data_IF_224157412390
#
_entry.id   IF_224157412390
#
_cell.length_a   1.000
_cell.length_b   1.000
_cell.length_c   1.000
_cell.angle_alpha   90.00
_cell.angle_beta   90.00
_cell.angle_gamma   90.00
#
_symmetry.space_group_name_H-M   'P 1'
#
loop_
_entity.id
_entity.type
_entity.pdbx_description
1 polymer ?
#
# COMPACT_ATOMS: atom_id res chain seq x y z
N UNK A 1 -39.71 21.71 10.20
CA UNK A 1 -38.38 22.05 10.34
C UNK A 1 -37.40 20.58 10.66
N UNK A 2 -36.20 20.31 10.09
CA UNK A 2 -35.26 19.37 10.34
C UNK A 2 -34.37 19.73 11.37
N UNK A 3 -34.41 18.59 12.51
CA UNK A 3 -33.37 18.70 13.47
C UNK A 3 -32.74 17.44 13.35
N UNK A 4 -31.31 17.81 14.05
CA UNK A 4 -30.65 16.43 14.34
C UNK A 4 -30.10 16.41 15.84
N UNK A 5 -30.71 15.24 16.10
CA UNK A 5 -30.29 14.94 17.97
C UNK A 5 -29.27 13.90 17.82
N UNK A 6 -28.91 14.15 18.87
CA UNK A 6 -28.19 12.63 19.57
C UNK A 6 -29.35 11.78 20.12
N UNK A 7 -28.66 10.62 20.27
CA UNK A 7 -29.23 9.46 20.94
C UNK A 7 -29.78 10.45 22.49
N UNK A 8 -29.45 11.15 22.96
CA UNK A 8 -29.54 11.48 24.65
C UNK A 8 -30.68 12.58 24.26
N UNK A 9 -30.21 13.40 23.60
CA UNK A 9 -31.36 14.88 23.00
C UNK A 9 -32.72 14.36 22.53
N UNK A 10 -32.56 12.93 21.87
CA UNK A 10 -33.55 11.89 21.41
C UNK A 10 -34.51 11.55 21.85
N UNK A 11 -34.02 11.17 23.17
CA UNK A 11 -34.85 10.49 24.56
C UNK A 11 -35.60 11.39 25.63
N UNK A 12 -34.95 12.81 25.40
CA UNK A 12 -35.13 13.64 26.73
C UNK A 12 -36.09 14.86 25.97
N UNK A 13 -36.51 14.46 24.81
CA UNK A 13 -37.61 15.40 23.98
C UNK A 13 -38.78 15.28 24.48
N UNK A 14 -39.32 16.89 24.32
CA UNK A 14 -40.44 17.01 25.00
C UNK A 14 -41.67 16.66 24.13
N UNK A 15 -43.02 15.48 24.19
CA UNK A 15 -43.26 14.94 23.72
C UNK A 15 -44.72 15.28 22.58
N UNK A 16 -44.48 16.75 23.24
CA UNK A 16 -45.83 17.63 22.33
C UNK A 16 -45.33 17.82 21.28
N UNK A 17 -44.10 17.51 20.58
CA UNK A 17 -43.23 18.18 19.51
C UNK A 17 -43.26 16.42 18.93
N UNK A 18 -44.26 15.99 18.33
CA UNK A 18 -44.27 14.44 17.44
C UNK A 18 -43.85 14.84 15.92
N UNK A 19 -42.59 14.33 15.74
CA UNK A 19 -42.29 13.95 14.20
C UNK A 19 -42.91 13.18 13.74
N UNK A 20 -43.26 13.78 12.36
CA UNK A 20 -43.62 13.23 10.94
C UNK A 20 -43.43 11.69 10.73
N UNK A 21 -41.50 11.70 11.10
CA UNK A 21 -40.90 10.78 10.60
C UNK A 21 -39.34 10.87 10.96
N UNK A 22 -38.43 9.73 11.36
CA UNK A 22 -37.14 10.40 11.93
C UNK A 22 -36.33 8.72 11.66
N UNK A 23 -35.08 9.15 11.15
CA UNK A 23 -33.72 7.85 10.93
C UNK A 23 -32.81 8.04 11.93
N UNK A 24 -32.44 7.06 12.43
CA UNK A 24 -31.15 6.23 13.43
C UNK A 24 -30.36 5.92 12.38
N UNK A 25 -29.09 6.44 12.71
CA UNK A 25 -27.90 6.04 12.08
C UNK A 25 -26.89 5.48 13.15
N UNK A 26 -25.97 4.72 13.17
CA UNK A 26 -24.69 4.38 14.27
C UNK A 26 -23.56 4.61 13.17
N UNK A 27 -22.55 5.71 13.53
CA UNK A 27 -21.69 5.44 12.63
C UNK A 27 -20.21 4.73 13.66
N UNK A 28 -20.00 4.16 12.66
CA UNK A 28 -19.16 2.61 12.95
C UNK A 28 -17.80 3.49 12.43
N UNK A 29 -16.20 3.86 13.47
CA UNK A 29 -15.21 4.14 12.75
C UNK A 29 -15.00 2.79 11.70
N UNK A 30 -13.72 3.37 10.59
CA UNK A 30 -12.85 2.31 10.11
C UNK A 30 -12.28 1.71 10.82
N UNK A 31 -12.55 0.18 10.58
CA UNK A 31 -11.19 -0.32 11.24
C UNK A 31 -9.92 0.15 11.09
N UNK A 32 -8.92 0.30 12.44
CA UNK A 32 -7.92 0.35 12.22
C UNK A 32 -7.04 -0.10 10.68
N UNK A 33 -6.53 0.53 10.39
CA UNK A 33 -5.74 0.05 9.11
C UNK A 33 -4.81 -1.36 9.73
N UNK A 34 -5.12 -2.66 8.92
CA UNK A 34 -4.68 -4.00 9.57
C UNK A 34 -3.12 -3.52 9.18
N UNK A 35 -2.27 -3.82 10.72
CA UNK A 35 -0.77 -3.51 10.52
C UNK A 35 -0.28 -4.02 9.43
N UNK A 36 0.51 -2.76 9.20
CA UNK A 36 1.55 -3.36 7.91
C UNK A 36 2.15 -4.69 8.08
N UNK A 37 2.01 -5.30 6.86
CA UNK A 37 2.90 -7.10 7.52
C UNK A 37 4.02 -6.69 7.52
N UNK A 38 4.82 -5.41 6.96
CA UNK A 38 6.01 -5.32 7.00
C UNK A 38 6.58 -3.86 7.75
N UNK A 39 7.64 -4.06 8.58
CA UNK A 39 8.38 -2.64 9.00
C UNK A 39 8.63 -2.23 7.68
N UNK A 40 8.96 -1.29 7.29
CA UNK A 40 9.61 -0.36 5.87
C UNK A 40 10.90 -0.26 5.69
N UNK A 41 11.76 -0.55 6.85
CA UNK A 41 13.30 -0.74 6.77
C UNK A 41 13.73 -2.21 5.95
N UNK A 42 13.06 -3.25 6.34
CA UNK A 42 13.02 -4.56 5.94
C UNK A 42 12.90 -4.81 4.67
N UNK A 43 11.92 -3.49 3.63
CA UNK A 43 11.68 -4.00 2.85
C UNK A 43 12.45 -3.19 1.65
N UNK A 44 13.13 -1.83 2.31
CA UNK A 44 13.93 -1.26 1.14
C UNK A 44 16.04 -1.84 1.63
N UNK A 45 15.95 -2.50 2.72
CA UNK A 45 17.24 -3.23 2.40
C UNK A 45 16.87 -4.24 1.73
N UNK A 46 16.14 -5.01 1.79
CA UNK A 46 16.21 -5.99 1.13
C UNK A 46 16.10 -5.69 -0.74
N UNK A 47 15.54 -4.61 -1.19
CA UNK A 47 15.46 -4.13 -2.64
C UNK A 47 16.90 -3.57 -2.98
N UNK A 48 17.34 -2.84 -1.96
CA UNK A 48 19.17 -2.46 -2.31
C UNK A 48 19.57 -3.92 -2.32
N UNK A 49 19.76 -4.49 -1.79
CA UNK A 49 20.46 -5.92 -1.44
C UNK A 49 20.16 -6.76 -3.03
N UNK A 50 18.54 -7.04 -3.41
CA UNK A 50 18.26 -7.49 -4.95
C UNK A 50 18.64 -7.14 -5.84
N UNK A 51 18.66 -5.88 -5.76
CA UNK A 51 18.93 -4.93 -7.11
C UNK A 51 20.20 -4.92 -7.79
N UNK A 52 21.38 -5.08 -7.09
CA UNK A 52 22.51 -5.65 -7.10
C UNK A 52 23.13 -6.86 -7.47
N UNK A 53 22.24 -7.74 -7.64
CA UNK A 53 22.63 -9.35 -7.63
C UNK A 53 23.07 -9.29 -8.80
N UNK A 54 23.50 -10.25 -9.46
CA UNK A 54 24.35 -10.46 -10.71
C UNK A 54 22.97 -10.68 -11.60
N UNK A 55 21.81 -11.59 -11.03
CA UNK A 55 20.38 -11.71 -11.77
C UNK A 55 19.62 -11.64 -11.24
N UNK A 56 18.69 -9.99 -11.15
CA UNK A 56 17.66 -9.88 -9.79
C UNK A 56 17.01 -10.08 -10.19
N UNK A 57 15.77 -11.00 -9.28
CA UNK A 57 14.55 -11.46 -9.55
C UNK A 57 14.03 -10.24 -9.85
N UNK A 58 13.51 -10.17 -11.47
CA UNK A 58 12.64 -9.01 -11.56
C UNK A 58 11.69 -8.91 -10.91
N UNK A 59 10.47 -9.62 -10.89
CA UNK A 59 9.09 -9.62 -10.14
C UNK A 59 9.33 -8.84 -8.63
N UNK A 60 9.98 -9.59 -7.79
CA UNK A 60 10.20 -9.22 -6.65
C UNK A 60 11.27 -7.57 -6.70
N UNK A 61 11.87 -7.73 -7.50
CA UNK A 61 12.56 -5.92 -7.26
C UNK A 61 10.84 -4.83 -7.65
N UNK A 62 10.55 -5.52 -9.18
CA UNK A 62 9.17 -4.76 -9.55
C UNK A 62 8.32 -4.55 -8.31
N UNK A 63 7.88 -5.29 -7.28
CA UNK A 63 6.46 -5.58 -6.34
C UNK A 63 7.39 -4.85 -5.47
N UNK A 64 8.48 -5.19 -4.77
CA UNK A 64 9.53 -4.08 -3.83
C UNK A 64 9.77 -2.74 -4.31
N UNK A 65 9.51 -2.21 -5.21
CA UNK A 65 9.63 -0.74 -5.79
C UNK A 65 8.50 -0.30 -5.85
N UNK A 66 7.00 -1.00 -6.32
CA UNK A 66 6.11 -0.16 -6.37
C UNK A 66 5.41 -0.58 -4.81
N UNK A 67 5.67 -1.03 -4.15
CA UNK A 67 5.46 -1.48 -2.22
C UNK A 67 6.37 0.31 -1.78
N UNK A 68 7.52 0.43 -2.32
CA UNK A 68 8.40 1.36 -1.96
C UNK A 68 7.66 2.73 -2.21
N UNK A 69 7.38 2.97 -3.68
CA UNK A 69 6.72 3.59 -3.93
C UNK A 69 5.38 4.50 -3.27
N UNK A 70 4.45 3.51 -3.25
CA UNK A 70 3.28 4.02 -2.46
C UNK A 70 3.81 3.79 -0.77
N UNK A 71 4.95 3.61 -0.47
CA UNK A 71 4.58 4.42 1.13
C UNK A 71 5.74 5.73 0.90
N UNK A 72 5.68 6.33 -0.29
CA UNK A 72 6.63 7.47 -0.75
C UNK A 72 8.30 7.61 -0.35
N UNK A 73 8.84 6.43 -0.53
CA UNK A 73 10.17 6.03 -0.11
C UNK A 73 10.64 6.12 -1.26
N UNK A 74 10.35 5.37 -2.54
CA UNK A 74 11.16 5.38 -4.05
C UNK A 74 9.73 6.63 -4.88
N UNK A 75 10.71 7.47 -5.82
CA UNK A 75 9.47 8.25 -6.55
C UNK A 75 10.18 8.11 -8.29
N UNK A 76 9.07 7.13 -9.02
CA UNK A 76 9.18 6.93 -10.15
C UNK A 76 9.51 8.23 -10.94
N UNK A 77 10.42 8.55 -11.74
CA UNK A 77 10.90 9.82 -12.08
C UNK A 77 11.31 9.84 -13.91
N UNK A 78 10.96 8.57 -14.44
CA UNK A 78 10.89 8.29 -15.84
C UNK A 78 10.58 6.85 -16.10
N UNK A 79 10.02 6.53 -17.11
CA UNK A 79 10.21 4.84 -17.80
C UNK A 79 10.66 5.14 -19.24
N UNK A 80 10.94 3.75 -19.22
CA UNK A 80 11.92 3.82 -20.56
C UNK A 80 11.23 2.37 -21.45
N UNK A 81 11.15 2.62 -22.99
CA UNK A 81 10.88 1.23 -23.75
C UNK A 81 12.16 0.90 -24.07
N UNK A 82 12.59 -0.40 -23.97
CA UNK A 82 14.04 -0.80 -24.37
C UNK A 82 13.88 -2.08 -24.91
N UNK A 83 14.05 -2.49 -26.28
CA UNK A 83 14.08 -3.49 -26.75
C UNK A 83 12.78 -4.97 -25.95
N UNK A 84 11.65 -3.83 -26.56
CA UNK A 84 10.75 -4.40 -25.97
C UNK A 84 10.42 -5.06 -24.57
N UNK A 85 11.37 -4.52 -23.79
CA UNK A 85 10.96 -4.27 -22.09
C UNK A 85 10.92 -2.92 -21.69
N UNK A 86 9.87 -2.67 -20.85
CA UNK A 86 9.67 -1.54 -20.01
C UNK A 86 10.48 -1.56 -18.82
N UNK A 87 11.52 -0.19 -18.64
CA UNK A 87 12.41 0.37 -17.45
C UNK A 87 11.43 1.43 -17.31
N UNK A 88 11.49 1.25 -15.58
CA UNK A 88 11.34 2.01 -14.34
C UNK A 88 12.25 2.95 -13.83
N UNK A 89 12.55 3.75 -14.15
CA UNK A 89 13.86 4.32 -13.24
C UNK A 89 13.04 5.45 -12.17
N UNK A 90 13.19 5.01 -10.88
CA UNK A 90 13.37 5.32 -9.61
C UNK A 90 14.43 6.21 -8.87
N UNK A 91 14.00 7.40 -8.22
CA UNK A 91 14.64 7.70 -7.41
C UNK A 91 13.89 8.01 -5.89
N UNK A 92 15.15 7.49 -5.04
CA UNK A 92 14.97 7.54 -3.81
C UNK A 92 14.86 9.29 -3.23
N UNK A 93 13.88 9.31 -2.65
CA UNK A 93 13.56 11.23 -2.23
C UNK A 93 14.56 10.92 -0.97
N UNK A 94 15.04 10.86 -0.07
CA UNK A 94 15.64 11.10 0.72
C UNK A 94 17.02 11.64 0.26
N UNK A 95 17.47 10.86 -0.22
CA UNK A 95 19.37 10.62 -0.54
C UNK A 95 19.67 11.17 -2.25
N UNK A 96 18.25 10.78 -3.23
CA UNK A 96 18.60 10.97 -4.65
C UNK A 96 18.87 9.73 -5.07
N UNK A 97 19.20 8.58 -4.83
CA UNK A 97 19.93 7.13 -5.20
C UNK A 97 18.89 6.88 -6.63
N UNK A 98 19.47 6.83 -7.67
CA UNK A 98 18.70 6.19 -8.80
C UNK A 98 18.82 4.59 -8.75
N UNK A 99 17.83 4.10 -9.26
CA UNK A 99 17.36 2.53 -9.47
C UNK A 99 16.67 2.15 -10.59
N UNK A 100 17.35 1.10 -11.15
CA UNK A 100 16.70 0.95 -13.22
C UNK A 100 16.09 -0.45 -12.52
N UNK A 101 14.94 -0.53 -12.31
CA UNK A 101 13.81 -1.80 -12.73
C UNK A 101 13.18 -2.20 -13.80
N UNK A 102 13.43 -3.38 -14.17
CA UNK A 102 12.38 -4.01 -15.21
C UNK A 102 11.25 -3.99 -14.89
N UNK A 103 10.20 -3.38 -15.65
CA UNK A 103 9.13 -4.01 -15.62
C UNK A 103 8.51 -5.54 -16.13
N UNK A 104 8.44 -6.96 -15.28
CA UNK A 104 7.89 -8.17 -16.17
C UNK A 104 6.70 -7.93 -16.58
N UNK A 105 5.44 -7.12 -16.98
CA UNK A 105 3.97 -7.31 -17.11
C UNK A 105 3.44 -8.43 -16.94
N UNK A 106 3.56 -8.22 -15.43
CA UNK A 106 2.92 -9.51 -14.05
C UNK A 106 1.10 -9.55 -14.98
N UNK A 107 1.39 -10.49 -15.41
CA UNK A 107 -0.36 -10.76 -15.16
C UNK A 107 -1.00 -11.09 -14.16
N UNK A 108 -2.00 -10.86 -13.99
CA UNK A 108 -3.31 -10.87 -12.66
C UNK A 108 -3.21 -12.52 -11.83
N UNK A 109 -2.90 -13.68 -12.87
CA UNK A 109 -2.46 -14.87 -12.89
C UNK A 109 -1.60 -14.68 -12.00
N UNK A 110 -0.12 -14.12 -12.21
CA UNK A 110 1.22 -14.31 -11.49
C UNK A 110 0.62 -13.68 -9.95
N UNK A 111 0.12 -12.64 -9.39
CA UNK A 111 -0.07 -11.85 -8.66
C UNK A 111 -0.11 -13.22 -7.47
N UNK A 112 -0.31 -13.88 -7.05
CA UNK A 112 -0.55 -15.07 -6.16
C UNK A 112 0.96 -15.47 -5.70
N UNK A 113 1.36 -16.37 -7.27
CA UNK A 113 3.12 -16.84 -6.47
C UNK A 113 4.10 -15.80 -6.60
N UNK A 114 4.00 -14.38 -6.91
CA UNK A 114 4.83 -13.12 -6.97
C UNK A 114 4.59 -12.76 -5.31
N UNK A 115 3.42 -12.98 -4.68
CA UNK A 115 3.07 -12.43 -3.75
C UNK A 115 3.56 -13.03 -2.61
N UNK A 116 3.63 -14.35 -2.59
CA UNK A 116 4.25 -15.49 -2.05
C UNK A 116 6.11 -15.83 -1.93
N UNK A 117 6.37 -15.55 -3.29
CA UNK A 117 7.89 -15.34 -3.69
C UNK A 117 8.45 -14.46 -2.52
N UNK A 118 8.09 -12.91 -2.60
CA UNK A 118 8.19 -11.38 -2.13
C UNK A 118 7.98 -11.99 -0.46
N UNK A 119 7.10 -12.85 -0.19
CA UNK A 119 6.44 -12.88 1.38
C UNK A 119 7.72 -14.19 2.17
N UNK A 120 8.07 -14.82 0.92
CA UNK A 120 8.91 -15.79 1.65
C UNK A 120 10.35 -15.44 1.75
N UNK A 121 10.46 -13.90 0.85
CA UNK A 121 12.25 -13.56 0.61
C UNK A 121 12.63 -12.80 1.58
N UNK A 122 10.86 -12.09 1.96
CA UNK A 122 10.91 -11.30 3.04
C UNK A 122 11.07 -11.65 4.82
N UNK A 123 10.27 -12.68 5.07
CA UNK A 123 10.14 -14.18 6.07
C UNK A 123 11.58 -14.66 6.01
N UNK A 124 12.41 -14.86 5.30
CA UNK A 124 13.97 -15.55 5.31
C UNK A 124 14.60 -14.17 5.81
N UNK A 125 14.24 -13.24 5.79
CA UNK A 125 14.89 -12.25 6.45
C UNK A 125 14.82 -12.02 7.85
N UNK A 126 14.01 -12.08 8.30
CA UNK A 126 13.85 -12.38 9.58
C UNK A 126 14.58 -13.67 10.67
N UNK A 127 15.21 -14.45 10.10
CA UNK A 127 16.17 -15.33 10.34
C UNK A 127 17.90 -14.46 10.53
N UNK A 128 17.71 -13.69 11.83
CA UNK A 128 19.09 -13.43 12.68
C UNK A 128 19.01 -12.97 14.01
#
# INVERSE_FOLDING_TARGET
RREDLSEEAWRDRNENIQPFSFWKTKFEPAPPSAPEPLAKENAEELFRRLIVEANPPANACFVLALMLERKRVLKQVRTENANGSRLLIYEHRENGDVFIVRDPQLRLSELERVQDEVATLLGAGRRK
#
